data_IF_737050718436
#
_entry.id   IF_737050718436
#
_cell.length_a   1.000
_cell.length_b   1.000
_cell.length_c   1.000
_cell.angle_alpha   90.00
_cell.angle_beta   90.00
_cell.angle_gamma   90.00
#
_symmetry.space_group_name_H-M   'P 1'
#
loop_
_entity.id
_entity.type
_entity.pdbx_description
1 polymer ?
#
# COMPACT_ATOMS: atom_id res chain seq x y z
N UNK A 1 -30.57 -26.98 21.50
CA UNK A 1 -30.80 -25.41 21.73
C UNK A 1 -30.04 -24.97 23.06
N UNK A 2 -28.99 -24.62 23.02
CA UNK A 2 -28.46 -24.04 24.13
C UNK A 2 -27.68 -22.51 24.02
N UNK A 3 -28.75 -21.59 25.12
CA UNK A 3 -28.43 -20.52 24.85
C UNK A 3 -26.81 -19.81 25.51
N UNK A 4 -25.99 -19.95 24.44
CA UNK A 4 -24.49 -19.55 25.36
C UNK A 4 -24.77 -17.80 25.32
N UNK A 5 -24.97 -17.32 27.16
CA UNK A 5 -25.22 -15.71 27.31
C UNK A 5 -23.45 -15.69 27.41
N UNK A 6 -23.09 -15.51 26.09
CA UNK A 6 -21.58 -14.61 26.11
C UNK A 6 -21.82 -13.30 25.83
N UNK A 7 -21.09 -12.53 26.94
CA UNK A 7 -21.29 -10.74 27.38
C UNK A 7 -21.85 -10.70 28.15
N UNK A 8 -22.01 -10.42 29.50
CA UNK A 8 -22.56 -9.23 30.17
C UNK A 8 -22.54 -7.94 29.43
N UNK A 9 -23.41 -7.29 29.45
CA UNK A 9 -23.66 -6.20 29.00
C UNK A 9 -22.68 -4.76 29.20
N UNK A 10 -21.73 -4.92 28.38
CA UNK A 10 -20.90 -3.66 29.01
C UNK A 10 -21.48 -2.03 29.40
N UNK A 11 -22.30 -2.23 30.53
CA UNK A 11 -22.32 -1.18 31.33
C UNK A 11 -21.54 0.27 30.76
N UNK A 12 -22.33 1.34 29.78
CA UNK A 12 -21.38 1.99 29.30
C UNK A 12 -20.55 3.22 30.19
N UNK A 13 -19.48 3.07 30.61
CA UNK A 13 -18.60 3.29 31.63
C UNK A 13 -19.04 4.80 31.39
N UNK A 14 -19.58 6.18 32.08
CA UNK A 14 -20.10 7.68 32.28
C UNK A 14 -18.53 8.04 32.42
N UNK A 15 -18.05 8.89 31.62
CA UNK A 15 -16.88 9.96 31.93
C UNK A 15 -17.07 11.36 31.90
N UNK A 16 -16.01 11.79 32.76
CA UNK A 16 -16.12 13.15 32.33
C UNK A 16 -14.73 13.29 31.54
N UNK A 17 -15.11 14.73 30.80
CA UNK A 17 -14.04 15.61 30.22
C UNK A 17 -13.50 16.42 31.14
N UNK A 18 -11.61 16.47 30.97
CA UNK A 18 -11.00 17.45 32.37
C UNK A 18 -11.13 18.72 31.90
N UNK A 19 -11.51 18.71 30.63
CA UNK A 19 -11.36 20.02 30.09
C UNK A 19 -12.77 20.75 29.67
N UNK A 20 -14.01 20.40 29.40
CA UNK A 20 -15.41 21.05 29.18
C UNK A 20 -16.28 20.67 30.42
N UNK A 21 -15.41 19.58 31.38
CA UNK A 21 -16.67 19.11 32.09
C UNK A 21 -17.77 18.65 31.98
N UNK A 22 -18.05 18.23 30.99
CA UNK A 22 -19.44 17.51 30.10
C UNK A 22 -19.16 16.09 31.02
N UNK A 23 -19.99 15.55 31.30
CA UNK A 23 -20.32 14.15 31.72
C UNK A 23 -21.08 13.16 30.32
N UNK A 24 -20.11 12.63 30.02
CA UNK A 24 -21.23 12.05 28.68
C UNK A 24 -20.75 10.47 28.64
N UNK A 25 -21.15 9.26 28.19
CA UNK A 25 -21.25 7.99 27.96
C UNK A 25 -20.32 7.74 26.73
N UNK A 26 -19.47 6.62 27.25
CA UNK A 26 -17.86 6.36 26.64
C UNK A 26 -18.29 6.06 24.97
N UNK A 27 -17.69 6.84 24.29
CA UNK A 27 -17.90 6.75 22.80
C UNK A 27 -16.36 6.39 21.93
N UNK A 28 -16.57 6.80 20.33
CA UNK A 28 -15.22 6.99 19.75
C UNK A 28 -14.82 8.41 19.49
N UNK A 29 -15.45 9.55 19.72
CA UNK A 29 -14.90 10.89 20.16
C UNK A 29 -13.80 11.09 21.27
N UNK A 30 -14.16 10.19 22.47
CA UNK A 30 -12.90 9.92 23.60
C UNK A 30 -11.43 9.43 23.57
N UNK A 31 -10.67 10.14 23.80
CA UNK A 31 -9.31 9.84 24.16
C UNK A 31 -9.26 8.83 25.59
N UNK A 32 -8.68 8.08 25.29
CA UNK A 32 -9.00 7.43 26.99
C UNK A 32 -7.39 7.07 26.85
N UNK A 33 -7.25 7.45 28.43
CA UNK A 33 -5.95 7.43 29.82
C UNK A 33 -6.11 6.02 30.16
N UNK A 34 -4.49 5.71 29.83
CA UNK A 34 -4.11 4.39 30.00
C UNK A 34 -4.10 4.04 32.07
N UNK A 35 -4.45 5.00 32.66
CA UNK A 35 -4.61 4.89 34.20
C UNK A 35 -6.19 4.42 34.73
N UNK A 36 -7.02 4.26 33.52
CA UNK A 36 -8.43 3.58 34.22
C UNK A 36 -9.67 4.72 34.84
N UNK A 37 -9.06 5.59 35.08
CA UNK A 37 -9.96 7.01 35.87
C UNK A 37 -11.05 6.82 35.05
N UNK A 38 -12.22 7.47 35.92
CA UNK A 38 -13.11 8.70 35.24
C UNK A 38 -13.03 9.49 34.52
N UNK A 39 -12.05 10.41 34.95
CA UNK A 39 -11.47 11.37 33.91
C UNK A 39 -10.80 11.24 32.92
N UNK A 40 -11.39 11.75 32.03
CA UNK A 40 -10.76 11.32 30.26
C UNK A 40 -10.82 12.78 29.33
N UNK A 41 -10.55 12.79 28.47
CA UNK A 41 -10.75 14.17 27.46
C UNK A 41 -11.39 13.21 26.02
N UNK A 42 -12.48 14.45 25.83
CA UNK A 42 -12.65 14.71 24.31
C UNK A 42 -10.88 14.70 23.36
N UNK A 43 -11.57 14.11 22.09
CA UNK A 43 -10.38 14.04 21.31
C UNK A 43 -10.19 16.01 20.53
N UNK A 44 -11.51 16.28 20.76
CA UNK A 44 -11.88 17.94 20.41
C UNK A 44 -11.18 18.86 21.17
N UNK A 45 -11.39 18.32 22.37
CA UNK A 45 -10.93 19.29 23.57
C UNK A 45 -9.61 19.18 23.60
N UNK A 46 -8.88 18.16 23.00
CA UNK A 46 -7.82 17.43 23.02
C UNK A 46 -6.62 18.33 22.06
N UNK A 47 -7.41 18.09 21.58
CA UNK A 47 -6.74 19.34 19.53
C UNK A 47 -7.10 20.44 20.16
N UNK A 48 -8.00 21.01 20.71
CA UNK A 48 -8.45 22.49 21.39
C UNK A 48 -7.37 23.36 22.32
N UNK A 49 -6.53 21.94 23.42
CA UNK A 49 -5.78 22.33 24.26
C UNK A 49 -4.32 22.43 23.47
N UNK A 50 -3.87 21.07 22.60
CA UNK A 50 -3.06 21.19 21.78
C UNK A 50 -2.82 22.89 20.78
N UNK A 51 -3.67 22.97 20.24
CA UNK A 51 -3.55 24.53 19.40
C UNK A 51 -2.93 25.21 20.48
N UNK A 52 -3.79 25.41 20.96
CA UNK A 52 -3.44 26.56 22.02
C UNK A 52 -1.94 26.84 22.73
N UNK A 53 -1.57 25.82 23.40
CA UNK A 53 -0.27 25.18 23.76
C UNK A 53 0.72 25.70 22.18
N UNK A 54 0.50 25.15 21.03
CA UNK A 54 1.54 25.81 20.22
C UNK A 54 1.62 27.16 19.72
N UNK A 55 -0.09 27.67 20.06
CA UNK A 55 0.22 28.98 19.29
C UNK A 55 0.82 30.09 20.44
N UNK A 56 1.15 29.87 21.63
CA UNK A 56 1.63 30.05 23.11
C UNK A 56 3.27 30.17 22.54
N UNK A 57 3.51 28.86 22.74
CA UNK A 57 5.14 28.47 22.24
C UNK A 57 5.08 29.24 21.50
N UNK A 58 4.88 29.07 19.98
CA UNK A 58 5.48 29.18 18.54
C UNK A 58 5.36 30.89 18.10
N UNK A 59 4.36 31.16 18.50
CA UNK A 59 3.96 32.71 18.31
C UNK A 59 4.23 33.75 19.56
N UNK A 60 4.69 34.40 19.19
CA UNK A 60 5.23 35.59 20.78
C UNK A 60 4.33 36.75 20.66
N UNK A 61 3.26 37.36 19.62
CA UNK A 61 1.94 37.57 19.85
C UNK A 61 1.00 37.18 19.08
N UNK A 62 -0.13 36.83 19.55
CA UNK A 62 -1.33 35.59 18.97
C UNK A 62 -1.52 36.91 18.20
N UNK A 63 -1.90 38.33 18.58
CA UNK A 63 -2.82 39.50 18.06
C UNK A 63 -1.96 40.28 16.75
N UNK A 64 -1.55 39.87 16.82
CA UNK A 64 -0.21 40.80 15.38
C UNK A 64 0.38 39.80 14.46
N UNK A 65 0.26 38.80 14.83
CA UNK A 65 0.68 37.67 13.46
C UNK A 65 0.16 37.80 12.12
N UNK A 66 1.24 37.66 11.30
CA UNK A 66 0.42 37.75 9.82
C UNK A 66 -0.55 36.54 9.73
N UNK A 67 -1.62 36.67 9.07
CA UNK A 67 -2.89 36.02 8.35
C UNK A 67 -2.05 34.41 7.38
N UNK A 68 -2.14 33.55 8.43
CA UNK A 68 -1.85 32.12 8.11
C UNK A 68 -0.23 31.43 9.00
N UNK A 69 0.03 32.82 10.06
CA UNK A 69 1.09 32.31 10.62
C UNK A 69 0.91 30.79 11.10
N UNK A 70 -0.57 30.41 11.75
CA UNK A 70 -0.58 28.79 12.60
C UNK A 70 -1.07 28.45 11.68
N UNK A 71 -0.43 28.28 10.12
CA UNK A 71 -0.67 27.12 8.83
C UNK A 71 -0.14 25.58 9.30
N UNK A 72 1.44 26.51 9.80
CA UNK A 72 2.42 24.81 10.78
C UNK A 72 1.79 24.41 11.74
N UNK A 73 1.44 25.18 12.37
CA UNK A 73 0.70 24.43 13.12
C UNK A 73 -0.59 23.23 12.94
N UNK A 74 -1.74 23.77 12.13
CA UNK A 74 -2.50 23.20 12.04
C UNK A 74 -2.48 22.06 11.46
N UNK A 75 -1.53 22.20 10.14
CA UNK A 75 -0.78 21.11 9.45
C UNK A 75 -0.28 20.02 10.37
N UNK A 76 0.80 20.03 11.70
CA UNK A 76 1.26 18.96 12.27
C UNK A 76 -0.18 18.72 13.16
N UNK A 77 -0.82 19.53 13.36
CA UNK A 77 -2.30 18.97 14.40
C UNK A 77 -3.13 18.07 13.19
N UNK A 78 -3.29 18.26 11.73
CA UNK A 78 -4.03 17.72 10.95
C UNK A 78 -3.32 15.94 11.04
N UNK A 79 -1.67 16.15 11.02
CA UNK A 79 -0.71 14.45 10.84
C UNK A 79 -0.78 14.10 11.88
N UNK A 80 -1.13 14.68 13.04
CA UNK A 80 -1.15 13.88 14.57
C UNK A 80 -2.77 13.52 14.49
N UNK A 81 -3.55 13.85 13.92
CA UNK A 81 -5.06 13.19 13.93
C UNK A 81 -5.19 12.15 13.41
N UNK A 82 -4.67 12.50 12.04
CA UNK A 82 -4.50 10.96 10.80
C UNK A 82 -4.12 9.31 11.36
N UNK A 83 -4.91 8.59 11.25
CA UNK A 83 -4.59 7.30 11.74
C UNK A 83 -4.17 6.56 10.47
N UNK A 84 -4.13 7.26 9.12
CA UNK A 84 -3.92 6.22 7.72
C UNK A 84 -2.35 7.37 7.57
N UNK A 85 -1.58 8.10 7.99
CA UNK A 85 -0.81 9.10 8.14
C UNK A 85 0.69 8.26 6.88
N UNK A 86 0.80 7.22 7.58
CA UNK A 86 1.67 6.39 6.29
C UNK A 86 1.43 6.07 5.30
N UNK A 87 0.04 6.70 4.85
CA UNK A 87 -0.36 6.65 2.61
C UNK A 87 0.49 7.60 2.33
N UNK A 88 1.13 8.61 2.78
CA UNK A 88 1.51 9.97 2.06
C UNK A 88 2.74 9.94 2.21
N UNK A 89 3.76 9.09 3.02
CA UNK A 89 5.12 8.66 3.27
C UNK A 89 5.89 7.88 2.69
N UNK A 90 7.11 7.92 2.16
CA UNK A 90 7.75 7.11 1.72
C UNK A 90 8.80 6.85 2.19
N UNK A 91 9.18 5.85 2.89
CA UNK A 91 10.76 6.10 3.30
C UNK A 91 11.67 5.51 2.34
N UNK A 92 12.85 5.69 3.07
CA UNK A 92 14.22 5.00 2.20
C UNK A 92 14.12 3.64 2.92
N UNK A 93 15.42 3.01 2.35
CA UNK A 93 15.64 1.39 2.49
C UNK A 93 16.37 1.75 4.01
N UNK A 94 17.25 2.82 3.77
CA UNK A 94 18.19 3.45 5.50
C UNK A 94 17.16 4.07 6.70
N UNK A 95 16.43 4.23 5.99
CA UNK A 95 14.86 4.69 7.43
C UNK A 95 14.36 3.65 7.77
N UNK A 96 14.28 2.63 6.62
CA UNK A 96 13.57 1.28 7.41
C UNK A 96 14.73 0.59 7.98
N UNK A 97 16.03 0.86 8.06
CA UNK A 97 16.86 0.36 9.69
C UNK A 97 17.06 0.58 10.35
N UNK A 98 17.14 2.70 10.28
CA UNK A 98 17.46 3.15 11.36
C UNK A 98 16.38 3.16 12.27
N UNK A 99 14.64 2.75 11.76
CA UNK A 99 13.53 2.64 12.59
C UNK A 99 13.41 1.30 12.75
N UNK A 100 14.38 0.48 12.76
CA UNK A 100 14.23 -0.74 13.50
C UNK A 100 13.97 -1.31 15.13
N UNK A 101 13.37 -1.67 15.62
CA UNK A 101 13.46 -2.06 16.97
C UNK A 101 14.39 -3.79 17.32
N UNK A 102 14.73 -4.09 16.40
CA UNK A 102 15.49 -5.30 16.53
C UNK A 102 17.30 -4.98 16.58
N UNK A 103 17.45 -4.13 16.34
CA UNK A 103 18.84 -3.41 16.99
C UNK A 103 18.99 -2.76 18.15
N UNK A 104 18.12 -3.29 19.39
CA UNK A 104 17.94 -2.68 20.26
C UNK A 104 17.54 -0.97 20.19
N UNK A 105 16.42 -0.70 20.48
CA UNK A 105 15.91 0.50 20.73
C UNK A 105 16.89 1.18 21.41
N UNK A 106 17.56 2.71 21.01
CA UNK A 106 17.69 3.72 21.70
C UNK A 106 16.51 3.76 22.19
N UNK A 107 16.37 3.42 23.40
CA UNK A 107 14.78 3.71 24.29
C UNK A 107 14.75 5.43 24.95
N UNK A 108 15.29 6.39 23.95
CA UNK A 108 15.14 7.51 23.88
C UNK A 108 13.77 8.02 23.38
N UNK A 109 12.83 7.69 24.21
CA UNK A 109 11.14 8.21 23.64
C UNK A 109 11.56 9.72 23.24
N UNK A 110 11.30 10.41 21.87
CA UNK A 110 11.17 11.89 22.04
C UNK A 110 12.03 12.91 22.92
N UNK A 111 13.08 12.50 23.63
CA UNK A 111 13.50 13.84 24.21
C UNK A 111 14.26 14.01 23.32
N UNK A 112 15.03 13.71 22.52
CA UNK A 112 15.95 14.22 21.66
C UNK A 112 15.44 14.54 19.90
N UNK A 113 14.37 14.35 20.35
CA UNK A 113 13.64 15.09 19.12
C UNK A 113 13.39 16.26 19.80
N UNK A 114 13.57 17.13 20.52
CA UNK A 114 13.60 18.14 21.15
C UNK A 114 14.41 19.25 20.53
N UNK A 115 15.55 19.06 20.24
CA UNK A 115 16.40 19.34 19.49
C UNK A 115 16.64 19.65 18.27
N UNK A 116 16.17 18.28 17.50
CA UNK A 116 16.18 17.56 16.14
C UNK A 116 14.92 18.70 15.65
N UNK A 117 13.60 18.98 16.34
CA UNK A 117 12.36 19.54 16.12
C UNK A 117 12.44 20.79 15.82
N UNK A 118 13.38 21.37 16.40
CA UNK A 118 13.62 22.80 16.50
C UNK A 118 14.69 22.80 15.34
N UNK A 119 16.07 22.38 15.01
CA UNK A 119 16.51 22.00 13.88
C UNK A 119 15.62 22.03 12.88
N UNK A 120 14.76 20.88 12.82
CA UNK A 120 13.59 20.36 11.11
C UNK A 120 12.60 21.71 10.95
N UNK A 121 12.52 22.57 12.00
CA UNK A 121 11.52 23.60 11.80
C UNK A 121 12.22 24.39 10.88
N UNK A 122 13.88 25.02 10.82
CA UNK A 122 14.53 25.66 10.28
C UNK A 122 15.20 25.15 9.61
N UNK A 123 15.70 24.00 9.36
CA UNK A 123 16.04 23.08 7.88
C UNK A 123 14.77 22.01 7.26
N UNK A 124 14.37 22.61 5.96
CA UNK A 124 13.63 22.12 5.19
C UNK A 124 13.77 20.26 4.76
N UNK A 125 13.09 19.95 6.25
CA UNK A 125 13.18 18.20 5.98
C UNK A 125 12.15 17.91 5.06
N UNK A 126 12.33 18.06 3.44
CA UNK A 126 10.83 17.85 2.86
C UNK A 126 9.53 16.72 3.16
N UNK A 127 9.92 16.12 3.87
CA UNK A 127 9.03 14.90 4.25
C UNK A 127 8.40 14.18 5.74
N UNK A 128 8.90 15.07 6.79
CA UNK A 128 8.56 15.42 7.86
C UNK A 128 7.71 16.73 7.91
N UNK A 129 6.44 16.55 8.81
CA UNK A 129 5.79 17.91 9.48
C UNK A 129 6.37 17.81 10.90
N UNK A 130 6.69 19.10 11.23
CA UNK A 130 7.04 19.48 12.46
C UNK A 130 6.43 18.48 13.47
N UNK A 131 7.09 18.16 14.34
CA UNK A 131 6.44 17.04 15.12
C UNK A 131 5.35 17.78 16.25
N UNK A 132 4.27 17.49 16.61
CA UNK A 132 3.61 18.15 17.51
C UNK A 132 4.39 17.52 18.53
N UNK A 133 3.85 18.71 19.64
CA UNK A 133 4.96 18.49 20.92
C UNK A 133 3.53 17.44 21.75
N UNK A 134 3.63 16.08 21.70
CA UNK A 134 3.06 15.07 22.33
C UNK A 134 3.23 15.47 23.97
N UNK A 135 2.32 16.49 25.01
CA UNK A 135 2.56 16.26 25.85
C UNK A 135 2.04 15.25 27.01
N UNK A 136 2.90 14.67 27.23
CA UNK A 136 2.37 13.33 28.01
C UNK A 136 2.41 13.71 29.59
N UNK A 137 0.91 14.00 29.59
CA UNK A 137 0.69 15.01 31.55
C UNK A 137 0.75 13.97 32.53
N UNK A 138 0.89 13.99 33.54
CA UNK A 138 0.18 13.29 34.79
C UNK A 138 -1.03 13.76 34.46
N UNK A 139 -2.09 12.47 35.08
CA UNK A 139 -3.58 12.26 35.22
C UNK A 139 -3.70 13.28 36.21
N UNK A 140 -4.95 14.11 36.10
CA UNK A 140 -5.01 15.14 37.26
C UNK A 140 -5.90 14.25 38.05
N UNK A 141 -6.58 13.28 38.05
CA UNK A 141 -7.00 12.38 38.92
C UNK A 141 -6.03 11.44 39.71
N UNK A 142 -5.25 10.86 39.38
CA UNK A 142 -4.26 9.83 40.11
C UNK A 142 -2.66 9.97 40.29
N UNK A 143 -2.53 11.06 39.10
CA UNK A 143 -0.83 11.53 39.23
C UNK A 143 -0.22 10.96 38.49
N UNK A 144 -0.52 9.83 38.03
CA UNK A 144 0.18 8.79 37.35
C UNK A 144 0.56 9.16 35.75
N UNK A 145 1.53 8.88 35.46
CA UNK A 145 1.94 9.23 34.00
C UNK A 145 0.78 8.26 33.35
N UNK A 146 -0.35 9.13 32.68
CA UNK A 146 -0.70 8.56 31.61
C UNK A 146 -0.73 8.71 30.16
N UNK A 147 -0.41 7.50 29.76
CA UNK A 147 -0.72 7.65 28.06
C UNK A 147 -1.53 7.92 27.32
N UNK A 148 -1.52 8.66 27.08
CA UNK A 148 -2.45 8.88 26.05
C UNK A 148 -2.38 8.63 24.94
N UNK A 149 -3.40 7.59 23.97
CA UNK A 149 -3.63 7.46 23.11
C UNK A 149 -3.48 8.25 21.64
N UNK A 150 -3.11 8.35 20.90
CA UNK A 150 -2.76 9.70 19.99
C UNK A 150 -4.54 9.90 19.00
N UNK A 151 -4.82 10.36 19.20
CA UNK A 151 -6.16 11.13 18.60
C UNK A 151 -6.10 10.22 17.55
N UNK A 152 -7.04 9.52 16.71
CA UNK A 152 -7.28 9.54 15.37
C UNK A 152 -8.28 9.43 15.00
N UNK A 153 -9.04 9.86 13.93
CA UNK A 153 -9.82 9.91 13.02
C UNK A 153 -9.85 9.13 12.12
N UNK A 154 -10.61 8.44 11.79
CA UNK A 154 -10.20 7.45 10.92
C UNK A 154 -12.04 6.89 10.72
N UNK A 155 -12.30 7.50 8.85
CA UNK A 155 -13.22 6.52 7.94
C UNK A 155 -13.58 4.98 8.72
N UNK A 156 -14.62 4.64 9.04
CA UNK A 156 -14.86 3.09 9.47
C UNK A 156 -14.96 2.94 7.81
N UNK A 157 -14.05 2.31 7.30
CA UNK A 157 -13.68 1.50 5.74
C UNK A 157 -13.12 0.22 5.75
N UNK A 158 -13.86 -0.96 5.67
CA UNK A 158 -13.03 -2.11 5.46
C UNK A 158 -12.09 -1.99 4.48
N UNK A 159 -11.78 -1.79 3.61
CA UNK A 159 -11.21 -1.31 2.07
C UNK A 159 -9.92 -0.50 2.29
N UNK A 160 -10.14 0.56 3.24
CA UNK A 160 -8.82 1.30 3.25
C UNK A 160 -7.67 0.74 4.48
N UNK A 161 -8.74 0.13 5.77
CA UNK A 161 -8.21 -0.49 6.60
C UNK A 161 -6.75 -1.79 5.85
N UNK A 162 -7.38 -2.48 4.88
CA UNK A 162 -7.26 -3.66 3.93
C UNK A 162 -6.25 -2.85 3.37
N UNK A 163 -5.75 -1.63 2.84
CA UNK A 163 -5.40 -1.40 1.93
C UNK A 163 -3.84 -0.60 3.08
N UNK A 164 -4.09 0.00 4.15
CA UNK A 164 -3.21 0.28 5.12
C UNK A 164 -2.61 -0.89 5.74
N UNK A 165 -3.51 -2.06 6.57
CA UNK A 165 -2.35 -3.43 6.67
C UNK A 165 -1.70 -3.66 5.58
N UNK A 166 -2.33 -3.90 4.48
CA UNK A 166 -1.12 -4.36 3.34
C UNK A 166 0.28 -3.32 2.92
N UNK A 167 -0.26 -2.18 3.00
CA UNK A 167 1.52 -1.23 3.01
C UNK A 167 2.40 -1.11 4.42
N UNK A 168 1.65 -1.39 5.33
CA UNK A 168 2.40 -1.56 6.88
C UNK A 168 3.29 -3.41 6.59
N UNK A 169 2.65 -4.36 5.59
CA UNK A 169 3.32 -5.93 5.89
C UNK A 169 4.14 -5.52 4.67
N UNK A 170 3.74 -4.98 3.71
CA UNK A 170 4.93 -4.36 2.43
C UNK A 170 6.48 -4.23 2.98
N UNK A 171 5.39 -3.09 3.17
CA UNK A 171 7.03 -1.76 4.14
C UNK A 171 8.51 -2.80 4.93
N UNK A 172 7.81 -3.62 5.68
CA UNK A 172 8.49 -4.86 6.56
C UNK A 172 8.85 -5.75 5.87
N UNK A 173 7.93 -6.40 5.65
CA UNK A 173 8.17 -8.39 4.72
C UNK A 173 9.03 -7.50 3.23
N UNK A 174 9.85 -6.99 2.39
CA UNK A 174 9.66 -6.72 1.57
C UNK A 174 11.34 -6.72 1.37
N UNK A 175 11.68 -5.21 2.14
CA UNK A 175 13.01 -5.02 2.25
C UNK A 175 13.68 -5.85 3.20
N UNK A 176 13.27 -6.63 4.43
CA UNK A 176 14.24 -7.63 4.82
C UNK A 176 14.01 -9.38 3.51
N UNK A 177 13.29 -9.70 2.82
CA UNK A 177 13.44 -10.42 1.91
C UNK A 177 14.44 -10.28 0.57
N UNK A 178 14.13 -8.89 0.27
CA UNK A 178 15.65 -8.12 -0.36
C UNK A 178 16.79 -8.15 0.40
N UNK A 179 17.59 -7.96 1.69
CA UNK A 179 18.19 -8.03 2.21
C UNK A 179 18.34 -9.21 3.05
N UNK A 180 17.55 -10.27 3.08
CA UNK A 180 18.13 -11.75 3.24
C UNK A 180 18.46 -12.50 1.68
N UNK A 181 17.90 -12.19 0.46
CA UNK A 181 18.66 -12.34 -0.65
C UNK A 181 19.59 -11.71 -0.68
N UNK A 182 20.44 -10.45 -0.96
CA UNK A 182 21.66 -10.20 -0.61
C UNK A 182 22.97 -10.63 0.09
N UNK A 183 21.61 -11.08 1.01
CA UNK A 183 23.02 -12.30 2.34
C UNK A 183 23.51 -13.45 1.81
N UNK A 184 22.09 -14.60 0.99
CA UNK A 184 22.26 -15.50 0.56
C UNK A 184 23.22 -15.36 -0.56
N UNK A 185 22.18 -15.22 -1.72
CA UNK A 185 22.98 -15.53 -2.84
C UNK A 185 21.63 -14.65 -4.03
N UNK A 186 21.67 -13.22 -4.75
CA UNK A 186 21.01 -12.28 -5.40
C UNK A 186 20.41 -13.63 -6.26
N UNK A 187 21.19 -14.19 -7.63
CA UNK A 187 21.01 -14.30 -8.63
C UNK A 187 20.03 -15.80 -8.28
N UNK A 188 20.88 -16.66 -7.47
CA UNK A 188 19.74 -17.89 -7.14
C UNK A 188 18.37 -17.54 -6.78
N UNK A 189 18.05 -16.34 -6.46
CA UNK A 189 16.80 -16.18 -5.50
C UNK A 189 16.09 -15.47 -6.62
N UNK A 190 16.63 -14.42 -7.42
CA UNK A 190 16.10 -14.47 -8.20
C UNK A 190 15.61 -14.93 -9.61
N UNK A 191 16.63 -16.58 -9.64
CA UNK A 191 15.75 -17.20 -10.80
C UNK A 191 15.05 -18.03 -10.07
N UNK A 192 14.57 -18.22 -8.49
CA UNK A 192 13.80 -19.29 -7.77
C UNK A 192 12.66 -18.54 -7.54
N UNK A 193 13.01 -17.15 -7.77
CA UNK A 193 11.04 -16.05 -8.20
C UNK A 193 10.52 -16.65 -9.32
N UNK A 194 11.46 -16.07 -10.39
CA UNK A 194 11.15 -15.96 -11.57
C UNK A 194 10.86 -17.28 -12.09
N UNK A 195 11.35 -18.58 -12.08
CA UNK A 195 10.96 -19.90 -12.17
C UNK A 195 9.39 -20.04 -11.66
N UNK A 196 9.45 -19.79 -10.18
CA UNK A 196 8.25 -20.21 -9.30
C UNK A 196 7.12 -18.85 -10.14
N UNK A 197 7.43 -17.94 -10.47
CA UNK A 197 6.05 -17.00 -11.46
C UNK A 197 6.08 -17.74 -12.71
N UNK A 198 6.50 -18.54 -13.22
CA UNK A 198 6.26 -19.24 -14.36
C UNK A 198 5.39 -20.49 -14.00
N UNK A 199 5.84 -20.73 -13.10
CA UNK A 199 5.44 -22.26 -12.83
C UNK A 199 3.70 -21.83 -12.72
N UNK A 200 3.50 -20.61 -11.92
CA UNK A 200 1.99 -20.34 -11.72
C UNK A 200 1.16 -20.01 -12.78
N UNK A 201 1.56 -19.58 -13.88
CA UNK A 201 0.54 -19.33 -15.07
C UNK A 201 1.29 -20.19 -16.18
N UNK A 202 2.03 -20.78 -16.04
CA UNK A 202 2.49 -21.91 -17.03
C UNK A 202 1.94 -23.26 -16.46
N UNK A 203 1.19 -24.07 -16.61
CA UNK A 203 1.03 -25.66 -16.65
C UNK A 203 2.67 -26.40 -17.05
N UNK A 204 3.14 -27.53 -16.26
CA UNK A 204 4.23 -28.00 -16.38
C UNK A 204 4.73 -28.24 -17.61
N UNK A 205 3.62 -29.03 -18.86
CA UNK A 205 3.83 -29.56 -19.87
C UNK A 205 4.11 -28.40 -20.77
N UNK A 206 3.83 -27.18 -20.77
CA UNK A 206 3.73 -25.95 -21.51
C UNK A 206 5.12 -25.75 -21.16
N UNK A 207 5.64 -25.29 -20.11
CA UNK A 207 6.71 -25.36 -19.04
C UNK A 207 8.33 -25.84 -19.66
N UNK A 208 7.87 -26.89 -19.63
CA UNK A 208 8.92 -28.23 -20.27
C UNK A 208 9.07 -27.74 -21.66
N UNK A 209 8.28 -27.57 -22.30
CA UNK A 209 8.78 -27.65 -23.93
C UNK A 209 9.39 -25.92 -23.99
N UNK A 210 8.69 -25.07 -23.26
CA UNK A 210 9.54 -23.85 -23.59
C UNK A 210 10.46 -23.44 -23.38
N UNK A 211 11.17 -24.11 -21.73
CA UNK A 211 12.37 -23.96 -21.84
C UNK A 211 12.98 -25.00 -22.16
N UNK A 212 12.72 -26.45 -22.88
CA UNK A 212 13.35 -27.09 -23.57
C UNK A 212 13.77 -28.24 -22.39
N UNK A 213 12.92 -28.54 -21.30
CA UNK A 213 13.63 -29.17 -20.58
C UNK A 213 12.72 -30.18 -20.02
N UNK A 214 13.57 -31.80 -19.76
CA UNK A 214 12.96 -33.15 -19.07
C UNK A 214 11.93 -32.47 -17.83
N UNK A 215 12.06 -31.41 -16.84
CA UNK A 215 11.17 -31.32 -15.92
C UNK A 215 11.59 -29.79 -15.11
N UNK A 216 10.71 -29.08 -14.72
CA UNK A 216 11.38 -27.61 -14.11
C UNK A 216 11.72 -28.28 -12.69
N UNK A 217 11.80 -29.35 -12.10
CA UNK A 217 12.53 -29.78 -10.73
C UNK A 217 13.25 -29.84 -10.96
N UNK A 218 14.54 -30.31 -12.43
CA UNK A 218 15.23 -30.50 -12.27
C UNK A 218 16.05 -29.15 -12.60
N UNK A 219 15.70 -27.72 -13.15
CA UNK A 219 16.28 -26.54 -12.83
C UNK A 219 15.98 -26.26 -11.48
N UNK A 220 15.51 -26.78 -9.98
CA UNK A 220 15.52 -26.21 -8.74
C UNK A 220 16.86 -26.70 -8.59
N UNK A 221 17.30 -27.73 -8.85
CA UNK A 221 18.76 -29.02 -8.81
C UNK A 221 19.45 -27.69 -9.26
N UNK A 222 19.80 -27.56 -10.44
CA UNK A 222 20.89 -27.08 -11.06
C UNK A 222 21.16 -25.18 -10.53
N UNK A 223 19.86 -25.04 -9.86
CA UNK A 223 19.89 -23.51 -9.19
C UNK A 223 20.17 -23.15 -7.87
N UNK A 224 21.06 -24.80 -7.54
CA UNK A 224 21.41 -25.07 -6.00
C UNK A 224 22.93 -24.67 -5.98
N UNK A 225 23.53 -24.44 -7.16
CA UNK A 225 25.21 -24.11 -7.29
C UNK A 225 24.97 -23.22 -8.48
N UNK A 226 26.30 -22.17 -8.68
CA UNK A 226 26.98 -21.58 -9.19
C UNK A 226 26.84 -21.99 -10.41
N UNK A 227 27.65 -23.44 -10.72
CA UNK A 227 28.25 -23.74 -11.47
C UNK A 227 26.51 -24.48 -12.57
N UNK A 228 25.53 -24.89 -11.61
CA UNK A 228 24.47 -25.48 -12.11
C UNK A 228 23.26 -24.38 -13.04
N UNK A 229 23.59 -23.12 -12.43
CA UNK A 229 22.84 -21.88 -12.91
C UNK A 229 23.49 -21.41 -14.50
N UNK A 230 25.01 -21.61 -14.09
CA UNK A 230 25.53 -21.43 -15.58
C UNK A 230 25.83 -22.39 -16.42
N UNK A 231 25.11 -23.55 -16.27
CA UNK A 231 24.74 -24.65 -17.30
C UNK A 231 23.76 -24.74 -18.06
N UNK A 232 22.83 -24.11 -17.42
CA UNK A 232 21.24 -23.47 -18.19
C UNK A 232 21.10 -22.94 -19.40
N UNK A 233 20.68 -23.35 -20.57
CA UNK A 233 20.72 -22.97 -21.98
C UNK A 233 20.57 -20.76 -21.44
N UNK A 234 21.34 -20.08 -22.45
CA UNK A 234 20.81 -18.40 -21.76
C UNK A 234 19.31 -18.06 -22.40
N UNK A 235 18.82 -18.76 -23.35
CA UNK A 235 17.19 -18.57 -23.85
C UNK A 235 16.59 -18.87 -22.57
N UNK A 236 16.79 -20.02 -22.06
CA UNK A 236 15.83 -20.19 -21.07
C UNK A 236 16.50 -19.75 -19.62
N UNK A 237 16.94 -19.17 -19.03
CA UNK A 237 17.66 -18.24 -18.47
C UNK A 237 17.15 -16.87 -18.45
N UNK A 238 17.11 -16.14 -19.43
CA UNK A 238 16.80 -14.86 -20.16
C UNK A 238 14.91 -14.85 -20.17
N UNK A 239 14.01 -16.05 -19.94
CA UNK A 239 13.06 -16.73 -19.95
C UNK A 239 12.47 -15.95 -18.51
N UNK A 240 13.10 -16.88 -17.98
CA UNK A 240 13.22 -17.25 -16.63
C UNK A 240 13.30 -15.74 -15.72
N UNK A 241 14.67 -15.17 -15.84
CA UNK A 241 14.90 -13.86 -15.07
C UNK A 241 14.50 -12.78 -15.79
N UNK A 242 13.56 -12.80 -17.32
CA UNK A 242 13.47 -11.70 -17.82
C UNK A 242 11.77 -11.73 -17.62
N UNK A 243 11.01 -12.49 -16.83
CA UNK A 243 9.39 -12.72 -16.33
C UNK A 243 9.66 -11.91 -15.40
N UNK A 244 10.20 -11.26 -14.30
CA UNK A 244 10.18 -10.75 -13.35
C UNK A 244 10.38 -9.26 -13.99
N UNK A 245 11.23 -8.98 -14.77
CA UNK A 245 11.63 -7.54 -15.15
C UNK A 245 9.84 -7.42 -16.26
N UNK A 246 9.41 -8.57 -16.86
CA UNK A 246 8.29 -8.15 -18.07
C UNK A 246 7.18 -8.23 -17.42
N UNK A 247 7.04 -8.69 -15.99
CA UNK A 247 5.96 -7.96 -14.94
C UNK A 247 6.04 -7.01 -14.42
N UNK A 248 7.11 -6.52 -14.14
CA UNK A 248 7.42 -5.29 -13.34
C UNK A 248 6.96 -4.05 -14.12
N UNK A 249 7.16 -4.30 -15.51
CA UNK A 249 6.99 -3.17 -16.64
C UNK A 249 5.74 -2.90 -17.32
N UNK A 250 4.70 -4.24 -17.00
CA UNK A 250 3.74 -3.89 -17.75
C UNK A 250 2.67 -2.80 -18.06
N UNK A 251 2.83 -2.08 -16.39
CA UNK A 251 2.09 -0.92 -16.50
C UNK A 251 2.74 0.71 -16.81
N UNK A 252 3.90 0.29 -17.31
CA UNK A 252 5.05 1.38 -17.21
C UNK A 252 4.65 1.06 -19.16
N UNK A 253 4.68 3.04 -19.84
CA UNK A 253 4.37 3.25 -20.82
C UNK A 253 5.69 3.69 -21.60
N UNK A 254 6.55 3.75 -21.09
CA UNK A 254 7.74 4.14 -21.51
C UNK A 254 8.08 3.46 -22.58
N UNK A 255 8.67 3.84 -23.63
CA UNK A 255 9.31 3.64 -24.65
C UNK A 255 10.14 2.20 -24.80
N UNK A 256 11.33 2.43 -23.67
CA UNK A 256 12.26 1.63 -23.52
C UNK A 256 11.73 0.09 -22.11
N UNK A 257 10.20 0.60 -21.84
CA UNK A 257 9.60 -0.57 -21.47
C UNK A 257 8.44 -1.28 -22.16
N UNK A 258 8.09 -0.80 -23.12
CA UNK A 258 7.32 -0.94 -24.23
C UNK A 258 8.43 -2.13 -25.14
N UNK A 259 9.54 -1.56 -25.55
CA UNK A 259 10.29 -2.19 -26.72
C UNK A 259 10.97 -3.56 -25.76
N UNK A 260 11.04 -3.74 -24.45
CA UNK A 260 11.87 -4.54 -23.75
C UNK A 260 10.49 -5.70 -23.44
N UNK A 261 8.93 -5.13 -23.46
CA UNK A 261 8.50 -6.40 -23.11
C UNK A 261 8.11 -7.30 -24.60
N UNK A 262 8.46 -6.34 -25.75
CA UNK A 262 8.15 -6.96 -27.34
C UNK A 262 9.09 -7.98 -27.63
N UNK A 263 10.55 -7.37 -27.23
CA UNK A 263 11.52 -8.14 -27.45
C UNK A 263 11.40 -9.17 -26.81
N UNK A 264 11.02 -9.22 -24.91
CA UNK A 264 10.60 -10.69 -24.45
C UNK A 264 9.97 -11.78 -25.00
N UNK A 265 8.47 -11.12 -25.19
CA UNK A 265 7.82 -12.10 -25.62
C UNK A 265 8.23 -12.63 -26.98
N UNK A 266 8.97 -11.78 -28.12
CA UNK A 266 9.33 -12.54 -29.13
C UNK A 266 10.26 -13.44 -28.66
N UNK A 267 11.23 -13.81 -27.92
CA UNK A 267 12.04 -14.77 -27.29
C UNK A 267 11.20 -15.77 -26.56
N UNK A 268 10.30 -15.98 -25.91
CA UNK A 268 9.20 -16.25 -25.70
C UNK A 268 8.92 -16.94 -26.50
N UNK A 269 8.18 -16.41 -27.43
CA UNK A 269 7.33 -17.04 -29.11
C UNK A 269 8.14 -18.02 -29.84
N UNK A 270 9.71 -17.49 -29.78
CA UNK A 270 10.02 -18.11 -31.08
C UNK A 270 11.26 -19.82 -30.03
N UNK A 271 11.17 -19.05 -28.68
CA UNK A 271 11.15 -20.51 -27.69
C UNK A 271 10.20 -21.50 -27.85
N UNK A 272 9.29 -21.12 -28.04
CA UNK A 272 8.02 -21.70 -27.62
C UNK A 272 7.51 -22.62 -28.79
N UNK A 273 7.54 -21.84 -29.94
CA UNK A 273 7.48 -22.28 -30.95
C UNK A 273 8.30 -23.23 -31.49
N UNK A 274 9.94 -23.59 -31.17
CA UNK A 274 11.13 -24.20 -31.46
C UNK A 274 10.49 -25.54 -30.98
N UNK A 275 10.24 -25.95 -29.82
CA UNK A 275 9.94 -26.84 -29.09
C UNK A 275 8.30 -27.48 -28.32
N UNK A 276 7.33 -26.45 -28.78
CA UNK A 276 6.50 -26.41 -29.05
C UNK A 276 5.13 -26.48 -30.08
N UNK A 277 4.75 -27.59 -30.47
CA UNK A 277 4.00 -27.57 -31.67
C UNK A 277 2.82 -27.58 -31.58
N UNK A 278 2.07 -27.10 -30.59
CA UNK A 278 0.69 -27.00 -30.20
C UNK A 278 0.40 -25.37 -30.98
N UNK A 279 -0.74 -25.35 -31.54
CA UNK A 279 -1.09 -24.14 -32.18
C UNK A 279 -1.44 -22.99 -31.05
N UNK A 280 -1.46 -23.21 -30.15
CA UNK A 280 -1.88 -22.32 -28.57
C UNK A 280 -1.11 -21.25 -28.43
N UNK A 281 0.17 -21.46 -28.03
CA UNK A 281 1.07 -20.60 -27.16
C UNK A 281 1.32 -18.96 -28.08
N UNK A 282 1.52 -19.33 -29.15
CA UNK A 282 2.24 -18.15 -29.80
C UNK A 282 0.58 -17.07 -30.14
N UNK A 283 -0.27 -18.08 -30.41
CA UNK A 283 -1.55 -17.02 -30.52
C UNK A 283 -1.72 -15.98 -29.24
N UNK A 284 -1.76 -17.07 -27.64
CA UNK A 284 -1.40 -16.21 -26.56
C UNK A 284 -0.82 -15.39 -25.88
N UNK A 285 0.39 -15.43 -26.20
CA UNK A 285 1.14 -14.52 -26.76
C UNK A 285 0.89 -13.26 -27.27
N UNK A 286 0.42 -13.52 -28.45
CA UNK A 286 -0.03 -12.13 -29.04
C UNK A 286 -1.40 -11.59 -29.09
N UNK A 287 -2.40 -12.82 -27.70
CA UNK A 287 -3.71 -12.14 -27.24
C UNK A 287 -3.43 -11.47 -26.15
N UNK A 288 -2.36 -11.66 -25.35
CA UNK A 288 -1.88 -11.07 -24.08
C UNK A 288 -1.12 -9.40 -24.41
N UNK A 289 -0.26 -9.71 -25.57
CA UNK A 289 0.08 -8.59 -26.00
C UNK A 289 -1.01 -7.30 -26.45
N UNK A 290 -1.94 -7.75 -27.64
CA UNK A 290 -2.68 -7.14 -27.80
C UNK A 290 -3.70 -6.66 -26.52
N UNK A 291 -4.03 -7.38 -25.36
CA UNK A 291 -4.63 -7.01 -24.41
C UNK A 291 -4.03 -5.78 -23.53
N UNK A 292 -2.85 -6.21 -23.21
CA UNK A 292 -2.14 -5.42 -22.76
C UNK A 292 -1.83 -3.94 -23.11
N UNK A 293 -1.74 -3.49 -24.66
CA UNK A 293 -2.27 -2.81 -25.48
C UNK A 293 -3.35 -1.90 -25.15
N UNK A 294 -4.43 -2.43 -25.03
CA UNK A 294 -6.13 -1.94 -25.00
C UNK A 294 -5.66 -1.78 -23.76
N UNK A 295 -5.58 -2.88 -22.78
CA UNK A 295 -5.68 -1.96 -21.04
C UNK A 295 -4.36 -0.50 -21.06
N UNK A 296 -3.46 -0.48 -21.80
CA UNK A 296 -2.95 0.92 -21.05
C UNK A 296 -3.70 1.92 -22.00
N UNK A 297 -4.21 1.57 -23.50
CA UNK A 297 -4.59 3.00 -24.15
C UNK A 297 -6.43 3.32 -23.51
N UNK A 298 -6.91 2.26 -23.10
CA UNK A 298 -8.38 2.52 -22.60
C UNK A 298 -8.38 2.50 -21.40
N UNK A 299 -8.04 1.47 -20.72
CA UNK A 299 -8.38 1.25 -19.20
C UNK A 299 -7.64 2.29 -18.46
N UNK A 300 -6.22 2.05 -18.39
CA UNK A 300 -5.60 3.25 -17.73
C UNK A 300 -5.74 4.51 -17.87
N UNK A 301 -6.26 5.07 -18.95
CA UNK A 301 -6.59 6.64 -19.57
C UNK A 301 -7.83 6.75 -18.74
N UNK A 302 -9.27 6.14 -18.77
CA UNK A 302 -10.03 5.78 -17.93
C UNK A 302 -9.85 6.36 -16.33
N UNK A 303 -9.14 5.10 -15.96
CA UNK A 303 -8.77 5.23 -14.62
C UNK A 303 -8.11 6.96 -14.31
N UNK A 304 -6.70 7.43 -14.95
CA UNK A 304 -6.69 8.19 -14.78
C UNK A 304 -7.18 9.72 -15.02
N UNK A 305 -7.88 9.79 -15.91
CA UNK A 305 -9.53 10.46 -15.95
C UNK A 305 -9.80 10.59 -14.62
N UNK A 306 -10.18 9.74 -14.27
CA UNK A 306 -11.11 9.51 -13.13
C UNK A 306 -10.08 9.98 -11.75
N UNK A 307 -8.88 9.52 -11.59
CA UNK A 307 -8.00 10.27 -10.76
C UNK A 307 -7.59 11.60 -10.67
N UNK A 308 -7.95 12.35 -11.98
CA UNK A 308 -7.96 13.70 -12.22
C UNK A 308 -8.75 14.17 -11.45
N UNK A 309 -10.25 13.93 -11.94
CA UNK A 309 -11.13 14.51 -11.34
C UNK A 309 -11.09 14.51 -9.60
N UNK A 310 -11.13 13.17 -9.19
CA UNK A 310 -10.64 13.29 -7.67
C UNK A 310 -10.08 14.05 -7.35
N UNK A 311 -8.56 13.97 -7.66
CA UNK A 311 -7.41 15.40 -7.34
C UNK A 311 -7.99 16.57 -7.20
N UNK A 312 -8.67 16.79 -8.12
CA UNK A 312 -9.72 18.10 -8.25
C UNK A 312 -10.44 18.88 -7.31
N UNK A 313 -11.19 17.61 -6.73
CA UNK A 313 -11.75 17.74 -5.70
C UNK A 313 -11.24 17.79 -4.64
N UNK A 314 -10.10 17.06 -4.43
CA UNK A 314 -9.80 16.48 -2.93
C UNK A 314 -8.34 17.29 -2.40
N UNK A 315 -7.94 18.24 -3.68
CA UNK A 315 -6.69 18.81 -3.28
C UNK A 315 -6.35 19.79 -2.42
N UNK A 316 -6.98 20.81 -2.50
CA UNK A 316 -7.47 21.81 -1.56
C UNK A 316 -7.52 21.03 0.25
N UNK A 317 -7.73 19.51 0.04
CA UNK A 317 -7.55 18.64 1.64
C UNK A 317 -6.41 17.85 2.33
N UNK A 318 -5.14 18.26 1.32
CA UNK A 318 -3.80 17.75 1.38
C UNK A 318 -3.45 18.47 2.04
N UNK A 319 -2.95 18.30 3.73
CA UNK A 319 -2.06 19.17 4.44
C UNK A 319 -0.05 18.87 4.50
N UNK A 320 -0.22 18.04 3.42
CA UNK A 320 1.23 18.02 3.05
C UNK A 320 1.45 18.90 1.44
N UNK A 321 2.22 19.87 1.98
CA UNK A 321 2.35 21.05 0.74
C UNK A 321 4.10 19.96 0.70
N UNK A 322 4.11 19.56 -0.61
CA UNK A 322 5.03 19.00 -1.95
C UNK A 322 4.96 18.44 -2.96
N UNK A 323 3.35 18.41 -3.79
CA UNK A 323 2.78 17.86 -4.72
C UNK A 323 3.51 18.87 -5.89
N UNK A 324 4.22 20.15 -5.91
CA UNK A 324 4.85 21.20 -6.36
C UNK A 324 6.05 20.94 -7.17
N UNK A 325 6.92 20.85 -5.64
CA UNK A 325 8.06 21.11 -5.75
C UNK A 325 9.40 20.09 -5.88
N UNK A 326 8.73 18.57 -6.62
CA UNK A 326 9.92 17.62 -7.07
C UNK A 326 9.91 17.92 -8.34
N UNK A 327 11.09 18.08 -8.86
CA UNK A 327 11.03 17.93 -10.46
C UNK A 327 10.41 16.45 -11.30
N UNK A 328 9.83 15.45 -10.27
CA UNK A 328 9.63 14.00 -10.28
C UNK A 328 7.63 14.40 -10.72
N UNK A 329 7.04 14.77 -11.65
CA UNK A 329 5.89 14.95 -12.10
C UNK A 329 5.16 13.76 -11.13
N UNK A 330 4.24 13.36 -10.10
CA UNK A 330 4.13 12.41 -9.38
C UNK A 330 2.52 11.55 -10.20
N UNK A 331 2.47 10.73 -9.77
CA UNK A 331 1.39 9.84 -11.30
C UNK A 331 0.31 10.20 -10.50
N UNK A 332 -0.59 10.34 -11.13
CA UNK A 332 -1.87 10.57 -10.66
C UNK A 332 -2.92 9.81 -10.02
N UNK A 333 -2.04 8.07 -10.06
CA UNK A 333 -3.03 7.09 -9.06
C UNK A 333 -1.83 7.27 -7.94
N UNK A 334 -1.28 7.72 -7.28
CA UNK A 334 -0.46 7.96 -6.66
C UNK A 334 -0.68 8.86 -5.22
N UNK A 335 -1.19 9.79 -5.71
CA UNK A 335 -1.57 11.27 -5.07
C UNK A 335 -1.54 11.15 -3.23
N UNK A 336 -3.25 10.43 -3.47
CA UNK A 336 -3.20 10.31 -1.95
C UNK A 336 -2.68 8.90 -1.16
N UNK A 337 -2.48 8.13 -1.77
CA UNK A 337 -1.77 6.98 -1.27
C UNK A 337 -0.31 6.70 -2.32
N UNK A 338 0.56 7.09 -1.84
CA UNK A 338 1.83 6.97 -2.33
C UNK A 338 2.36 5.73 -2.41
N UNK A 339 3.01 4.91 -4.01
CA UNK A 339 3.07 3.59 -4.18
C UNK A 339 4.78 4.00 -3.50
N UNK A 340 5.24 3.18 -2.51
CA UNK A 340 6.82 2.57 -2.89
C UNK A 340 7.38 1.55 -3.19
N UNK A 341 8.84 1.66 -3.92
CA UNK A 341 9.14 0.80 -4.18
C UNK A 341 8.61 -0.85 -4.09
N UNK A 342 9.06 -1.16 -2.61
CA UNK A 342 8.70 -2.47 -1.99
C UNK A 342 7.21 -2.69 -2.57
N UNK A 343 5.90 -1.81 -2.22
CA UNK A 343 4.62 -2.08 -2.40
C UNK A 343 4.37 -2.56 -4.28
N UNK A 344 5.44 -1.81 -4.97
CA UNK A 344 5.50 -2.27 -6.31
C UNK A 344 6.07 -3.38 -6.48
N UNK A 345 7.26 -4.02 -5.76
CA UNK A 345 7.64 -5.47 -5.85
C UNK A 345 6.94 -6.35 -5.55
N UNK A 346 6.19 -6.30 -4.28
CA UNK A 346 5.35 -7.25 -3.72
C UNK A 346 4.15 -7.57 -5.04
N UNK A 347 3.55 -6.30 -4.98
CA UNK A 347 2.49 -6.40 -6.17
C UNK A 347 2.88 -7.32 -7.00
N UNK A 348 3.94 -7.49 -7.83
CA UNK A 348 4.85 -8.12 -9.24
C UNK A 348 4.69 -9.38 -8.47
N UNK A 349 5.26 -9.54 -7.45
CA UNK A 349 5.74 -11.09 -7.06
C UNK A 349 4.44 -11.55 -6.81
N UNK A 350 3.25 -11.21 -6.43
CA UNK A 350 1.88 -12.02 -5.80
C UNK A 350 0.92 -11.70 -7.19
N UNK A 351 0.96 -11.19 -8.49
CA UNK A 351 0.28 -11.61 -9.82
C UNK A 351 0.08 -12.73 -9.72
N UNK A 352 1.05 -13.31 -10.54
CA UNK A 352 0.92 -14.35 -10.89
C UNK A 352 0.46 -15.87 -9.74
N UNK A 353 0.65 -15.46 -8.42
CA UNK A 353 -0.32 -16.22 -8.05
C UNK A 353 -1.81 -16.08 -8.06
N UNK A 354 -1.65 -14.94 -7.58
CA UNK A 354 -3.55 -14.59 -7.42
C UNK A 354 -4.30 -14.80 -8.65
N UNK A 355 -3.52 -14.41 -10.26
CA UNK A 355 -4.06 -15.00 -11.18
C UNK A 355 -4.45 -16.58 -11.55
N UNK A 356 -3.63 -17.09 -10.40
CA UNK A 356 -3.19 -18.89 -11.02
C UNK A 356 -4.80 -18.89 -10.11
N UNK A 357 -4.81 -18.62 -8.60
CA UNK A 357 -6.27 -18.67 -8.15
C UNK A 357 -7.17 -18.25 -8.48
N UNK A 358 -7.18 -16.53 -9.65
CA UNK A 358 -8.47 -16.39 -9.90
C UNK A 358 -8.79 -17.12 -11.36
N UNK A 359 -7.53 -17.80 -12.10
CA UNK A 359 -7.64 -18.24 -13.42
C UNK A 359 -8.41 -19.39 -13.00
N UNK A 360 -8.21 -20.43 -11.56
CA UNK A 360 -9.12 -21.82 -11.52
C UNK A 360 -10.27 -21.69 -11.16
N UNK A 361 -10.41 -20.28 -10.34
CA UNK A 361 -12.00 -20.20 -10.05
C UNK A 361 -12.98 -19.70 -11.39
N UNK A 362 -12.45 -19.08 -12.13
CA UNK A 362 -13.20 -18.87 -13.63
C UNK A 362 -13.41 -20.27 -14.21
N UNK A 363 -12.39 -20.75 -14.31
CA UNK A 363 -12.30 -22.38 -15.03
C UNK A 363 -13.12 -23.20 -14.65
N UNK A 364 -13.38 -23.07 -13.01
CA UNK A 364 -14.52 -23.98 -12.75
C UNK A 364 -15.76 -23.29 -12.63
N UNK A 365 -15.59 -21.72 -12.67
CA UNK A 365 -17.43 -21.67 -12.95
C UNK A 365 -17.42 -21.77 -14.13
N UNK A 366 -16.56 -21.44 -15.77
CA UNK A 366 -16.88 -22.22 -16.93
C UNK A 366 -17.20 -23.14 -17.06
N UNK A 367 -16.91 -24.49 -16.52
CA UNK A 367 -16.63 -25.90 -16.58
C UNK A 367 -18.44 -25.97 -15.84
N UNK A 368 -18.57 -25.48 -14.86
CA UNK A 368 -19.68 -25.42 -14.52
C UNK A 368 -21.06 -24.70 -15.30
N UNK A 369 -21.04 -23.73 -15.40
CA UNK A 369 -22.11 -23.11 -16.74
C UNK A 369 -21.95 -24.30 -17.76
N UNK A 370 -20.88 -24.91 -18.82
CA UNK A 370 -20.94 -25.63 -19.69
C UNK A 370 -22.01 -26.90 -19.25
N UNK A 371 -21.80 -27.43 -18.17
CA UNK A 371 -22.63 -28.35 -17.18
C UNK A 371 -24.01 -28.64 -17.19
N UNK A 372 -24.21 -26.99 -16.88
CA UNK A 372 -25.45 -26.69 -16.89
C UNK A 372 -26.50 -26.30 -17.92
N UNK A 373 -25.95 -25.83 -18.49
CA UNK A 373 -26.52 -25.31 -19.50
C UNK A 373 -25.99 -26.11 -21.20
N UNK A 374 -25.57 -27.21 -20.62
CA UNK A 374 -25.50 -28.43 -21.59
C UNK A 374 -24.65 -27.86 -23.24
N UNK A 375 -23.74 -27.06 -22.89
CA UNK A 375 -22.99 -26.15 -24.11
C UNK A 375 -22.33 -26.98 -24.64
N UNK A 376 -22.71 -27.84 -26.06
CA UNK A 376 -21.06 -28.11 -26.46
C UNK A 376 -20.27 -28.33 -27.42
N UNK A 377 -19.32 -27.04 -26.14
CA UNK A 377 -18.09 -26.58 -26.76
C UNK A 377 -16.74 -27.56 -26.19
N UNK A 378 -16.30 -27.93 -27.34
CA UNK A 378 -14.93 -28.87 -27.59
C UNK A 378 -13.79 -27.73 -28.19
N UNK A 379 -12.93 -27.30 -27.35
CA UNK A 379 -11.88 -26.61 -27.93
C UNK A 379 -10.92 -27.08 -28.25
N UNK A 380 -10.45 -26.90 -29.30
CA UNK A 380 -8.73 -27.46 -30.16
C UNK A 380 -7.77 -27.23 -29.55
N UNK A 381 -8.20 -27.20 -28.00
CA UNK A 381 -6.67 -27.08 -27.33
C UNK A 381 -6.54 -27.71 -26.61
N UNK A 382 -5.26 -28.27 -25.68
CA UNK A 382 -4.78 -29.13 -24.99
C UNK A 382 -5.45 -28.72 -23.20
N UNK A 383 -5.62 -29.82 -22.68
CA UNK A 383 -6.43 -29.23 -21.72
C UNK A 383 -5.47 -28.59 -20.33
N UNK A 384 -4.18 -28.24 -20.67
CA UNK A 384 -3.03 -27.70 -19.77
C UNK A 384 -2.98 -26.29 -20.80
N UNK A 385 -3.28 -26.25 -22.41
CA UNK A 385 -3.33 -24.53 -22.78
C UNK A 385 -4.30 -24.05 -22.36
N UNK A 386 -5.85 -24.58 -22.48
CA UNK A 386 -6.90 -24.09 -21.22
C UNK A 386 -6.91 -23.75 -20.05
N UNK A 387 -5.99 -24.52 -19.00
CA UNK A 387 -5.40 -24.17 -18.35
C UNK A 387 -4.99 -22.64 -18.05
N UNK A 388 -3.99 -22.47 -19.12
CA UNK A 388 -2.85 -21.41 -19.41
C UNK A 388 -3.68 -20.27 -19.41
N UNK A 389 -4.55 -20.22 -20.33
CA UNK A 389 -5.21 -19.15 -20.67
C UNK A 389 -5.93 -18.80 -19.46
N UNK A 390 -6.96 -19.62 -19.24
CA UNK A 390 -7.55 -19.02 -18.02
C UNK A 390 -6.72 -18.39 -16.58
N UNK A 391 -5.47 -18.76 -16.79
CA UNK A 391 -4.60 -18.65 -15.56
C UNK A 391 -4.13 -17.19 -16.07
N UNK A 392 -3.88 -16.66 -17.43
CA UNK A 392 -3.24 -15.36 -17.99
C UNK A 392 -4.43 -14.54 -17.53
N UNK A 393 -5.78 -15.01 -18.10
CA UNK A 393 -7.22 -14.33 -18.18
C UNK A 393 -7.19 -13.65 -16.55
N UNK A 394 -7.17 -14.40 -15.20
CA UNK A 394 -7.04 -14.31 -14.15
C UNK A 394 -5.74 -13.16 -13.54
N UNK A 395 -4.86 -13.22 -13.89
CA UNK A 395 -4.00 -12.89 -13.97
C UNK A 395 -4.32 -10.73 -14.13
N UNK A 396 -5.00 -11.02 -15.56
CA UNK A 396 -5.14 -9.30 -16.29
C UNK A 396 -6.44 -9.18 -15.42
N UNK A 397 -7.83 -9.80 -14.85
CA UNK A 397 -8.84 -9.86 -14.51
C UNK A 397 -8.88 -8.99 -12.81
N UNK A 398 -7.45 -10.23 -12.24
CA UNK A 398 -6.98 -9.53 -10.76
C UNK A 398 -6.38 -8.12 -10.75
N UNK A 399 -5.48 -7.89 -11.65
CA UNK A 399 -4.98 -6.59 -11.82
C UNK A 399 -5.59 -5.66 -12.26
N UNK A 400 -6.97 -5.90 -12.96
CA UNK A 400 -8.23 -4.85 -13.29
C UNK A 400 -8.95 -4.65 -11.90
N UNK A 401 -9.18 -5.19 -11.54
CA UNK A 401 -9.65 -5.21 -10.19
C UNK A 401 -9.00 -4.67 -8.93
N UNK A 402 -7.90 -4.82 -8.79
CA UNK A 402 -6.99 -4.46 -7.83
C UNK A 402 -6.92 -3.05 -8.41
N UNK A 403 -6.62 -2.23 -9.87
CA UNK A 403 -6.76 -0.86 -9.99
C UNK A 403 -8.18 -0.18 -9.84
N UNK A 404 -8.94 -0.62 -9.72
CA UNK A 404 -10.27 -0.43 -9.60
C UNK A 404 -10.56 0.00 -7.83
N UNK A 405 -10.17 -1.04 -7.03
CA UNK A 405 -10.12 -1.32 -5.60
C UNK A 405 -9.25 0.12 -5.19
N UNK A 406 -8.07 0.22 -5.88
CA UNK A 406 -6.78 0.98 -5.19
C UNK A 406 -7.53 2.57 -5.81
N UNK A 407 -8.18 3.11 -7.00
CA UNK A 407 -8.87 4.05 -6.94
C UNK A 407 -10.33 4.50 -6.02
N UNK A 408 -11.05 3.60 -5.67
CA UNK A 408 -11.96 3.46 -4.56
C UNK A 408 -10.98 3.76 -2.99
N UNK A 409 -10.05 3.33 -2.87
CA UNK A 409 -9.52 3.61 -1.60
C UNK A 409 -8.69 4.56 -1.73
N UNK A 410 -8.50 5.40 -2.47
CA UNK A 410 -8.28 6.47 -2.84
C UNK A 410 -9.33 7.70 -2.66
N UNK A 411 -10.69 7.62 -3.23
CA UNK A 411 -11.75 7.87 -3.02
C UNK A 411 -12.11 8.09 -1.62
N UNK A 412 -12.32 6.88 -1.26
CA UNK A 412 -12.05 6.98 0.62
C UNK A 412 -11.21 7.62 1.11
N UNK A 413 -10.23 7.99 1.22
CA UNK A 413 -9.13 8.57 1.29
C UNK A 413 -9.31 10.04 1.58
N UNK A 414 -9.57 10.45 0.33
CA UNK A 414 -9.98 11.79 0.12
C UNK A 414 -11.16 11.92 1.28
N UNK A 415 -12.16 11.49 1.51
CA UNK A 415 -13.29 11.52 2.12
C UNK A 415 -12.52 11.65 3.46
N UNK A 416 -12.00 10.87 3.99
CA UNK A 416 -11.23 11.24 5.44
C UNK A 416 -10.47 12.30 5.18
N UNK A 417 -9.42 12.66 4.68
CA UNK A 417 -8.81 13.87 4.64
C UNK A 417 -10.04 15.14 4.86
N UNK A 418 -11.04 14.77 4.00
CA UNK A 418 -11.87 16.10 4.41
C UNK A 418 -12.11 16.21 5.33
N UNK A 419 -12.62 14.96 6.30
CA UNK A 419 -13.43 14.66 7.65
C UNK A 419 -11.98 15.35 8.84
N UNK A 420 -10.87 15.15 8.14
CA UNK A 420 -9.51 15.70 8.94
C UNK A 420 -9.67 16.88 9.16
N UNK A 421 -9.70 17.57 8.27
CA UNK A 421 -10.15 19.18 7.93
C UNK A 421 -10.69 20.18 8.90
N UNK A 422 -12.17 19.18 8.58
CA UNK A 422 -12.96 19.66 9.17
C UNK A 422 -13.04 19.52 10.71
N UNK A 423 -12.82 18.56 11.41
CA UNK A 423 -12.69 17.97 12.55
C UNK A 423 -11.37 19.39 13.14
N UNK A 424 -10.16 19.17 12.51
CA UNK A 424 -8.78 20.16 13.06
C UNK A 424 -9.48 21.31 12.81
N UNK A 425 -10.02 21.79 11.73
CA UNK A 425 -10.68 23.48 11.76
C UNK A 425 -11.26 24.12 12.78
N UNK A 426 -12.50 23.26 12.60
CA UNK A 426 -13.59 23.34 13.70
C UNK A 426 -13.29 23.46 15.64
N UNK A 427 -11.90 22.34 15.54
CA UNK A 427 -11.57 22.46 16.68
C UNK A 427 -10.55 24.00 17.26
N UNK A 428 -10.20 24.51 15.90
CA UNK A 428 -9.27 25.90 15.55
C UNK A 428 -10.00 26.71 16.46
N UNK A 429 -11.00 27.17 14.91
CA UNK A 429 -11.92 28.02 15.35
C UNK A 429 -12.93 28.55 16.42
N UNK A 430 -13.12 27.37 16.97
CA UNK A 430 -14.00 27.96 18.40
C UNK A 430 -13.18 28.91 19.38
N UNK A 431 -12.14 28.89 19.09
CA UNK A 431 -11.08 29.64 20.21
C UNK A 431 -11.21 31.07 19.57
N UNK A 432 -11.18 31.40 17.96
CA UNK A 432 -11.10 32.94 17.57
C UNK A 432 -12.59 33.43 18.52
N UNK A 433 -13.53 32.83 18.43
CA UNK A 433 -14.80 33.38 18.87
C UNK A 433 -14.99 33.74 20.63
N UNK A 434 -14.09 33.15 20.72
CA UNK A 434 -14.07 33.49 22.66
C UNK A 434 -13.30 33.87 23.00
N UNK A 435 -12.13 34.94 22.17
CA UNK A 435 -11.53 35.87 22.02
C UNK A 435 -11.91 37.18 21.55
N UNK A 436 -12.87 37.47 20.87
CA UNK A 436 -13.85 38.20 20.14
C UNK A 436 -15.15 39.21 20.94
#
# INVERSE_FOLDING_TARGET
MAVFHFFPSLKKKRCICWVCLEESTYDTTWLLHTCGCNLQIHKRCYIKWLYQMHVELFLSDPTTSPKGADLPIITSLKCLVDGHHDFMTTFSLTEIWDTRPIWGQKSTPFQNDYMLNLMSLYTKRNNHPPYVLLKFGECPQCRKTSFIKRPTVTINSFILSLFYQWQKITRYVIPLGVTSSFLLNPEKTSFDLGLWQLRCLFPENILRNMLNISTTKALDIYAQTERGLLSIPLTSSVIIYGFLHYLSNISNVSANAILFKWIYLNIVKTAGNKYYKGIGLSKIILYSNLATFCYNFTFKRFLDLMYKRLIHKGAENLYHGDFEDTNHVVSVDEFFIKRSWYSVLAEKILWPFVGKCTGGLLLNIFLWIQKRFKIEWSPNCSPSEFRMIFNIIGCGTAAVSWSSLKLYANYRRCQELEKINHFVEESCREIQTEYS
#
